data_IF_634307468998
#
_entry.id   IF_634307468998
#
_cell.length_a   1.000
_cell.length_b   1.000
_cell.length_c   1.000
_cell.angle_alpha   90.00
_cell.angle_beta   90.00
_cell.angle_gamma   90.00
#
_symmetry.space_group_name_H-M   'P 1'
#
loop_
_entity.id
_entity.type
_entity.pdbx_description
1 polymer ?
#
# COMPACT_ATOMS: atom_id res chain seq x y z
N UNK A 1 -19.22 -17.32 -50.45
CA UNK A 1 -19.03 -18.09 -51.62
C UNK A 1 -19.14 -19.65 -51.07
N UNK A 2 -20.14 -20.11 -51.70
CA UNK A 2 -20.54 -21.58 -51.46
C UNK A 2 -19.38 -22.40 -52.38
N UNK A 3 -18.43 -23.21 -51.25
CA UNK A 3 -17.39 -23.77 -52.19
C UNK A 3 -18.07 -25.42 -51.82
N UNK A 4 -18.80 -26.19 -53.20
CA UNK A 4 -19.30 -27.58 -53.37
C UNK A 4 -18.22 -28.33 -53.40
N UNK A 5 -18.29 -29.25 -51.61
CA UNK A 5 -17.01 -30.09 -51.73
C UNK A 5 -17.15 -30.88 -53.03
N UNK A 6 -15.98 -31.02 -53.84
CA UNK A 6 -15.05 -32.08 -54.13
C UNK A 6 -15.16 -33.75 -53.89
N UNK A 7 -15.61 -34.66 -54.37
CA UNK A 7 -15.34 -35.96 -53.73
C UNK A 7 -13.71 -35.95 -54.47
N UNK A 8 -13.20 -35.95 -53.16
CA UNK A 8 -11.49 -36.77 -53.43
C UNK A 8 -11.57 -38.10 -53.54
N UNK A 9 -10.85 -38.35 -54.41
CA UNK A 9 -10.78 -39.82 -54.96
C UNK A 9 -9.12 -40.21 -54.14
N UNK A 10 -9.10 -39.83 -53.01
CA UNK A 10 -7.86 -40.14 -51.86
C UNK A 10 -8.60 -41.37 -51.22
N UNK A 11 -8.08 -42.26 -50.69
CA UNK A 11 -8.29 -43.09 -50.05
C UNK A 11 -8.17 -42.97 -48.59
N UNK A 12 -9.74 -42.96 -47.64
CA UNK A 12 -9.02 -42.40 -46.25
C UNK A 12 -8.61 -42.98 -45.49
N UNK A 13 -8.52 -42.67 -44.22
CA UNK A 13 -7.63 -43.64 -43.63
C UNK A 13 -8.39 -43.35 -41.96
N UNK A 14 -8.89 -44.45 -41.13
CA UNK A 14 -9.48 -44.40 -40.12
C UNK A 14 -7.50 -44.38 -38.90
N UNK A 15 -7.55 -42.98 -38.61
CA UNK A 15 -6.37 -42.66 -37.79
C UNK A 15 -6.62 -43.46 -35.65
N UNK A 16 -5.83 -43.77 -35.03
CA UNK A 16 -5.77 -43.70 -33.41
C UNK A 16 -5.07 -42.87 -33.20
N UNK A 17 -5.68 -41.98 -32.46
CA UNK A 17 -4.67 -40.70 -32.13
C UNK A 17 -4.45 -40.94 -30.29
N UNK A 18 -3.57 -40.41 -29.74
CA UNK A 18 -3.74 -39.40 -28.19
C UNK A 18 -3.13 -38.52 -27.70
N UNK A 19 -3.90 -37.79 -27.14
CA UNK A 19 -3.34 -36.59 -26.51
C UNK A 19 -2.74 -36.75 -25.25
N UNK A 20 -1.65 -35.79 -25.35
CA UNK A 20 -1.19 -35.79 -23.38
C UNK A 20 -0.78 -33.99 -23.51
N UNK A 21 -1.97 -33.58 -22.82
CA UNK A 21 -1.62 -32.44 -21.99
C UNK A 21 -0.56 -32.40 -21.29
N UNK A 22 0.23 -30.55 -21.14
CA UNK A 22 1.24 -30.58 -20.50
C UNK A 22 0.92 -30.29 -18.64
N UNK A 23 -0.56 -30.63 -18.25
CA UNK A 23 -0.81 -30.80 -17.26
C UNK A 23 -0.59 -32.32 -16.73
N UNK A 24 -0.56 -33.24 -17.44
CA UNK A 24 -0.22 -34.58 -17.42
C UNK A 24 -1.64 -35.60 -17.55
N UNK A 25 -2.61 -34.58 -18.20
CA UNK A 25 -4.02 -35.17 -18.30
C UNK A 25 -3.97 -36.01 -19.77
N UNK A 26 -4.70 -36.97 -20.19
CA UNK A 26 -4.21 -37.26 -21.48
C UNK A 26 -6.03 -38.44 -22.14
N UNK A 27 -5.96 -37.90 -23.17
CA UNK A 27 -7.12 -38.61 -23.88
C UNK A 27 -6.94 -39.29 -25.64
N UNK A 28 -7.83 -40.09 -25.91
CA UNK A 28 -7.57 -40.61 -27.47
C UNK A 28 -8.81 -41.14 -27.58
N UNK A 29 -8.63 -41.33 -29.15
CA UNK A 29 -9.50 -41.64 -29.85
C UNK A 29 -9.50 -41.82 -31.42
N UNK A 30 -10.31 -41.64 -32.30
CA UNK A 30 -10.06 -41.98 -33.71
C UNK A 30 -10.20 -40.41 -34.43
N UNK A 31 -9.58 -41.05 -35.63
CA UNK A 31 -9.80 -39.34 -36.62
C UNK A 31 -9.78 -39.92 -38.30
N UNK A 32 -11.10 -39.81 -38.78
CA UNK A 32 -10.89 -40.24 -40.32
C UNK A 32 -10.55 -38.93 -41.31
N UNK A 33 -9.45 -39.33 -41.99
CA UNK A 33 -8.78 -38.08 -42.72
C UNK A 33 -8.13 -38.88 -44.16
N UNK A 34 -7.74 -38.32 -44.95
CA UNK A 34 -7.00 -38.33 -46.33
C UNK A 34 -5.53 -39.65 -45.97
N UNK A 35 -5.36 -41.10 -45.93
CA UNK A 35 -4.21 -41.74 -45.63
C UNK A 35 -2.71 -41.42 -46.06
N UNK A 36 -3.03 -40.44 -46.64
CA UNK A 36 -1.25 -39.46 -47.03
C UNK A 36 -1.29 -38.58 -45.82
N UNK A 37 -1.90 -37.75 -44.56
CA UNK A 37 -1.89 -37.18 -43.96
C UNK A 37 -1.35 -37.04 -43.08
N UNK A 38 -1.02 -38.34 -42.60
CA UNK A 38 -0.31 -38.20 -41.38
C UNK A 38 0.30 -39.53 -41.56
N UNK A 39 1.44 -40.10 -40.18
CA UNK A 39 2.24 -41.28 -40.63
C UNK A 39 2.18 -41.93 -38.99
N UNK A 40 2.04 -42.99 -39.49
CA UNK A 40 2.03 -43.77 -37.90
C UNK A 40 3.60 -43.35 -36.73
N UNK A 41 3.17 -42.81 -35.58
CA UNK A 41 4.60 -42.06 -34.82
C UNK A 41 4.62 -40.79 -34.94
N UNK A 42 3.62 -39.95 -35.95
CA UNK A 42 3.96 -38.44 -35.92
C UNK A 42 3.29 -37.87 -34.61
N UNK A 43 4.16 -36.65 -34.66
CA UNK A 43 3.88 -36.12 -33.49
C UNK A 43 3.46 -34.20 -33.78
N UNK A 44 2.52 -34.65 -33.56
CA UNK A 44 1.78 -32.83 -33.30
C UNK A 44 1.73 -32.07 -32.39
N UNK A 45 2.29 -31.10 -32.38
CA UNK A 45 2.14 -30.27 -31.04
C UNK A 45 1.38 -28.97 -30.75
N UNK A 46 0.67 -29.05 -29.79
CA UNK A 46 -0.34 -27.79 -29.29
C UNK A 46 0.55 -26.77 -28.55
N UNK A 47 -0.30 -25.90 -28.42
CA UNK A 47 0.29 -24.97 -27.22
C UNK A 47 0.09 -25.53 -25.73
N UNK A 48 -0.96 -26.23 -25.43
CA UNK A 48 -1.10 -27.34 -24.52
C UNK A 48 -0.54 -28.71 -24.34
N UNK A 49 -0.29 -29.56 -25.59
CA UNK A 49 0.11 -30.64 -25.29
C UNK A 49 0.60 -30.78 -26.79
N UNK A 50 0.29 -32.47 -26.83
CA UNK A 50 0.57 -33.12 -28.03
C UNK A 50 -0.20 -34.05 -28.63
N UNK A 51 -0.33 -34.24 -29.88
CA UNK A 51 -1.19 -35.21 -30.26
C UNK A 51 0.10 -36.64 -30.63
N UNK A 52 -0.15 -37.62 -30.40
CA UNK A 52 0.49 -39.45 -31.29
C UNK A 52 -0.49 -39.91 -32.18
N UNK A 53 0.14 -39.85 -33.22
CA UNK A 53 -0.52 -40.83 -33.98
C UNK A 53 -0.31 -42.63 -33.56
N UNK A 54 -0.95 -43.06 -32.91
CA UNK A 54 -0.80 -44.52 -32.03
C UNK A 54 -0.77 -45.52 -33.32
N UNK A 55 -1.86 -45.62 -34.55
CA UNK A 55 -2.61 -46.53 -35.65
C UNK A 55 -2.87 -45.95 -36.57
N UNK A 56 -3.13 -46.65 -37.74
CA UNK A 56 -3.98 -46.27 -39.05
C UNK A 56 -4.42 -47.64 -39.51
N UNK A 57 -5.85 -47.29 -39.88
CA UNK A 57 -6.23 -48.20 -41.00
C UNK A 57 -7.18 -48.04 -42.02
N UNK A 58 -6.32 -48.34 -43.09
CA UNK A 58 -6.44 -47.46 -44.55
C UNK A 58 -8.23 -48.22 -44.71
N UNK A 59 -8.51 -47.42 -45.21
CA UNK A 59 -10.28 -47.56 -46.06
C UNK A 59 -10.16 -47.84 -47.23
N UNK A 60 -10.51 -48.93 -47.50
CA UNK A 60 -10.92 -49.26 -49.49
C UNK A 60 -11.84 -48.13 -50.19
N UNK A 61 -12.12 -47.25 -49.61
CA UNK A 61 -13.78 -46.23 -50.06
C UNK A 61 -13.01 -45.27 -48.95
N UNK A 62 -13.97 -44.06 -49.92
CA UNK A 62 -14.07 -42.98 -48.90
C UNK A 62 -15.50 -43.03 -48.33
N UNK A 63 -15.05 -42.26 -47.11
CA UNK A 63 -15.85 -42.70 -45.80
C UNK A 63 -16.82 -41.19 -45.71
N UNK A 64 -17.12 -40.63 -46.24
CA UNK A 64 -18.09 -39.53 -45.94
C UNK A 64 -19.44 -39.82 -46.44
N UNK A 65 -19.70 -40.97 -47.25
CA UNK A 65 -21.07 -41.86 -47.74
C UNK A 65 -21.88 -42.32 -46.18
N UNK A 66 -20.50 -42.62 -45.14
CA UNK A 66 -20.98 -43.45 -43.69
C UNK A 66 -20.96 -42.28 -42.99
N UNK A 67 -20.99 -41.15 -43.07
CA UNK A 67 -21.11 -39.66 -42.07
C UNK A 67 -19.94 -39.55 -41.19
N UNK A 68 -18.79 -39.68 -41.79
CA UNK A 68 -17.55 -39.78 -41.53
C UNK A 68 -16.61 -39.06 -42.15
N UNK A 69 -17.17 -37.80 -42.57
CA UNK A 69 -16.02 -36.79 -43.63
C UNK A 69 -14.97 -36.51 -43.13
N UNK A 70 -14.23 -36.02 -43.98
CA UNK A 70 -12.61 -35.40 -43.68
C UNK A 70 -12.39 -34.78 -42.43
N UNK A 71 -11.84 -34.89 -41.11
CA UNK A 71 -11.62 -34.53 -40.08
C UNK A 71 -13.10 -34.42 -39.26
N UNK A 72 -14.08 -35.58 -39.36
CA UNK A 72 -14.29 -36.16 -38.70
C UNK A 72 -13.52 -36.97 -37.14
N UNK A 73 -13.79 -36.54 -35.64
CA UNK A 73 -12.80 -37.10 -34.54
C UNK A 73 -13.58 -37.56 -33.56
N UNK A 74 -13.76 -38.40 -32.86
CA UNK A 74 -14.10 -38.80 -32.00
C UNK A 74 -13.21 -39.27 -30.46
N UNK A 75 -13.48 -39.14 -29.45
CA UNK A 75 -13.11 -39.27 -28.41
C UNK A 75 -13.62 -40.65 -27.87
N UNK A 76 -12.65 -41.36 -27.20
CA UNK A 76 -13.10 -43.16 -26.96
C UNK A 76 -12.69 -43.01 -25.16
N UNK A 77 -11.78 -42.22 -24.90
CA UNK A 77 -11.48 -42.49 -23.34
C UNK A 77 -10.51 -41.01 -22.87
N UNK A 78 -10.71 -40.82 -21.77
CA UNK A 78 -10.13 -39.51 -20.99
C UNK A 78 -9.59 -40.56 -20.16
N UNK A 79 -8.01 -39.39 -19.37
CA UNK A 79 -7.66 -40.16 -18.54
C UNK A 79 -7.53 -38.55 -17.99
N UNK A 80 -7.17 -38.24 -16.27
CA UNK A 80 -6.47 -37.52 -15.62
C UNK A 80 -5.16 -37.34 -15.38
N UNK A 81 -4.41 -36.46 -14.85
CA UNK A 81 -2.65 -36.40 -14.70
C UNK A 81 -2.62 -37.60 -13.77
N UNK A 82 -3.49 -37.88 -12.82
CA UNK A 82 -2.74 -39.33 -12.11
C UNK A 82 -3.07 -40.33 -12.45
N UNK A 83 -3.94 -40.69 -13.68
CA UNK A 83 -3.74 -41.70 -14.68
C UNK A 83 -5.17 -42.68 -14.48
N UNK A 84 -6.06 -41.87 -13.69
CA UNK A 84 -7.13 -42.47 -13.32
C UNK A 84 -8.26 -42.33 -14.85
N UNK A 85 -8.66 -43.57 -15.19
CA UNK A 85 -10.09 -43.32 -16.27
C UNK A 85 -11.05 -42.75 -15.65
N UNK A 86 -11.45 -41.46 -16.57
CA UNK A 86 -13.13 -41.41 -16.17
C UNK A 86 -13.69 -41.50 -17.77
N UNK A 87 -15.34 -42.11 -17.33
CA UNK A 87 -16.20 -41.80 -18.21
C UNK A 87 -16.40 -40.62 -18.88
N UNK A 88 -16.35 -40.68 -20.36
CA UNK A 88 -16.48 -39.68 -21.51
C UNK A 88 -18.04 -39.88 -21.58
N UNK A 89 -18.53 -38.50 -22.05
CA UNK A 89 -19.94 -38.37 -22.41
C UNK A 89 -20.52 -38.38 -23.47
N UNK A 90 -19.70 -38.52 -24.78
CA UNK A 90 -20.24 -39.03 -25.78
C UNK A 90 -19.82 -40.47 -26.43
N UNK A 91 -18.54 -40.69 -25.56
CA UNK A 91 -18.50 -42.29 -25.95
C UNK A 91 -17.56 -42.66 -27.38
N UNK A 92 -17.24 -44.27 -27.22
CA UNK A 92 -16.51 -44.21 -28.43
C UNK A 92 -17.53 -44.86 -29.94
N UNK A 93 -17.25 -44.01 -30.52
CA UNK A 93 -17.52 -44.23 -32.34
C UNK A 93 -18.91 -42.79 -32.47
N UNK A 94 -19.14 -41.91 -31.14
CA UNK A 94 -19.65 -40.47 -31.47
C UNK A 94 -18.69 -38.94 -32.13
N UNK A 95 -19.00 -38.44 -32.77
CA UNK A 95 -18.39 -37.30 -33.46
C UNK A 95 -18.05 -36.43 -32.18
N UNK A 96 -16.92 -35.88 -31.79
CA UNK A 96 -16.61 -35.18 -30.70
C UNK A 96 -16.10 -33.84 -31.57
N UNK A 97 -15.86 -33.81 -32.91
CA UNK A 97 -15.64 -32.68 -33.48
C UNK A 97 -15.34 -33.11 -35.14
N UNK A 98 -15.34 -32.10 -36.07
CA UNK A 98 -15.81 -32.47 -37.47
C UNK A 98 -14.48 -31.35 -38.10
N UNK A 99 -13.65 -31.00 -37.80
CA UNK A 99 -12.41 -30.53 -37.91
C UNK A 99 -10.82 -31.11 -38.24
N UNK A 100 -10.71 -32.59 -37.53
CA UNK A 100 -9.46 -32.65 -37.66
C UNK A 100 -8.84 -32.86 -35.75
N UNK A 101 -7.88 -33.10 -35.74
CA UNK A 101 -7.09 -32.98 -34.21
C UNK A 101 -7.14 -31.39 -34.34
N UNK A 102 -7.97 -31.41 -32.89
CA UNK A 102 -7.74 -30.31 -32.01
C UNK A 102 -9.16 -29.55 -31.86
N UNK A 103 -9.89 -29.98 -33.11
CA UNK A 103 -11.43 -29.69 -33.09
C UNK A 103 -12.44 -30.32 -32.08
N UNK A 104 -11.86 -31.29 -31.16
CA UNK A 104 -12.78 -32.20 -30.65
C UNK A 104 -13.07 -31.72 -28.89
N UNK A 105 -13.97 -31.78 -28.49
CA UNK A 105 -14.72 -31.41 -27.08
C UNK A 105 -15.38 -32.63 -26.89
N UNK A 106 -15.60 -32.92 -25.82
CA UNK A 106 -16.34 -33.88 -24.93
C UNK A 106 -16.15 -33.63 -23.19
N UNK A 107 -16.69 -34.11 -22.61
CA UNK A 107 -16.80 -33.98 -21.34
C UNK A 107 -16.24 -35.35 -20.53
N UNK A 108 -15.63 -35.29 -19.70
CA UNK A 108 -15.57 -36.49 -18.49
C UNK A 108 -16.52 -36.44 -17.17
N UNK A 109 -16.86 -37.71 -16.72
CA UNK A 109 -17.66 -37.52 -15.33
C UNK A 109 -16.71 -37.58 -14.39
N UNK A 110 -16.73 -36.69 -13.25
CA UNK A 110 -15.81 -36.33 -12.17
C UNK A 110 -16.46 -36.76 -11.13
N UNK A 111 -17.74 -37.75 -11.40
CA UNK A 111 -18.46 -37.81 -9.99
C UNK A 111 -19.53 -37.65 -9.53
N UNK A 112 -19.41 -35.99 -9.90
CA UNK A 112 -20.60 -35.12 -9.29
C UNK A 112 -21.69 -34.21 -10.74
N UNK A 113 -20.60 -34.11 -11.57
CA UNK A 113 -20.79 -33.16 -12.90
C UNK A 113 -20.17 -33.79 -14.35
N UNK A 114 -20.63 -33.31 -15.39
CA UNK A 114 -19.86 -33.38 -16.84
C UNK A 114 -18.99 -32.29 -16.41
N UNK A 115 -18.12 -32.33 -16.55
CA UNK A 115 -16.94 -31.29 -16.93
C UNK A 115 -16.13 -31.64 -18.48
N UNK A 116 -16.15 -30.00 -19.39
CA UNK A 116 -15.66 -30.43 -20.49
C UNK A 116 -14.22 -30.62 -20.67
N UNK A 117 -13.63 -31.37 -21.73
CA UNK A 117 -12.04 -31.12 -21.99
C UNK A 117 -11.97 -31.14 -23.49
N UNK A 118 -10.90 -31.23 -24.51
CA UNK A 118 -10.83 -30.96 -25.43
C UNK A 118 -9.96 -29.87 -25.84
N UNK A 119 -10.18 -29.13 -27.00
CA UNK A 119 -9.71 -28.11 -27.52
C UNK A 119 -8.18 -28.05 -27.97
N UNK A 120 -7.22 -28.83 -28.38
CA UNK A 120 -6.17 -28.85 -28.41
C UNK A 120 -5.65 -28.87 -27.06
N UNK A 121 -6.85 -29.12 -26.23
CA UNK A 121 -6.07 -29.54 -25.07
C UNK A 121 -5.79 -27.96 -24.38
N UNK A 122 -6.96 -27.17 -24.64
CA UNK A 122 -7.41 -26.04 -24.16
C UNK A 122 -8.01 -26.27 -22.77
N UNK A 123 -8.89 -26.91 -23.25
CA UNK A 123 -10.31 -27.72 -22.06
C UNK A 123 -9.45 -28.64 -21.81
N UNK A 124 -9.55 -28.94 -20.09
CA UNK A 124 -9.24 -30.01 -19.48
C UNK A 124 -10.21 -30.33 -18.39
N UNK A 125 -11.15 -31.52 -18.36
CA UNK A 125 -11.62 -31.89 -17.32
C UNK A 125 -11.00 -32.16 -15.59
N UNK A 126 -11.23 -30.97 -15.11
CA UNK A 126 -11.00 -30.87 -13.49
C UNK A 126 -11.60 -32.24 -13.25
N UNK A 127 -10.96 -33.25 -12.46
CA UNK A 127 -11.43 -33.91 -11.73
C UNK A 127 -11.76 -33.95 -10.34
N UNK A 128 -12.70 -32.97 -9.74
CA UNK A 128 -12.63 -32.27 -8.29
C UNK A 128 -12.86 -33.26 -7.77
N UNK A 129 -10.97 -33.55 -6.91
CA UNK A 129 -10.49 -34.26 -5.73
C UNK A 129 -9.56 -33.91 -5.20
N UNK A 130 -9.37 -32.50 -5.31
CA UNK A 130 -7.94 -32.36 -4.54
C UNK A 130 -8.59 -31.59 -3.62
N UNK A 131 -7.85 -31.69 -2.50
CA UNK A 131 -8.25 -30.30 -1.35
C UNK A 131 -7.71 -29.26 -1.62
N UNK A 132 -8.40 -28.70 -1.41
CA UNK A 132 -7.89 -27.06 -1.19
C UNK A 132 -7.16 -26.68 -0.08
N UNK A 133 -6.45 -25.75 0.44
CA UNK A 133 -5.10 -25.72 1.44
C UNK A 133 -5.57 -24.34 1.11
N UNK A 134 -5.50 -23.78 2.74
CA UNK A 134 -5.03 -22.43 2.72
C UNK A 134 -3.16 -22.18 2.90
N UNK A 135 -3.08 -21.51 2.29
CA UNK A 135 -1.06 -20.89 1.93
C UNK A 135 -1.20 -20.10 2.59
N UNK A 136 -0.52 -19.78 4.06
CA UNK A 136 0.33 -18.21 3.79
C UNK A 136 1.49 -18.25 3.24
N UNK A 137 1.95 -16.71 2.60
CA UNK A 137 2.86 -16.42 2.09
C UNK A 137 3.61 -15.21 2.61
N UNK A 138 4.97 -14.72 1.88
CA UNK A 138 5.36 -13.79 2.53
C UNK A 138 6.24 -13.42 0.58
N UNK A 139 6.49 -12.16 0.78
CA UNK A 139 6.84 -11.48 -0.49
C UNK A 139 7.56 -10.69 -0.05
N UNK A 140 8.84 -10.61 -0.29
CA UNK A 140 9.89 -9.43 -0.55
C UNK A 140 10.11 -9.03 -1.58
N UNK A 141 10.00 -7.73 -1.45
CA UNK A 141 10.27 -6.84 -2.99
C UNK A 141 12.17 -6.83 -3.03
N UNK A 142 12.23 -6.20 -3.90
CA UNK A 142 13.58 -5.97 -4.18
C UNK A 142 13.88 -4.80 -3.67
N UNK A 143 13.01 -3.28 -3.05
CA UNK A 143 13.07 -2.51 -2.35
C UNK A 143 13.03 -3.31 -1.24
N UNK A 144 12.71 -3.96 -0.66
CA UNK A 144 13.03 -4.70 0.34
C UNK A 144 11.82 -4.44 1.76
N UNK A 145 10.48 -4.10 1.12
CA UNK A 145 9.13 -3.87 1.14
C UNK A 145 8.67 -5.42 1.20
N UNK A 146 7.81 -6.04 2.56
CA UNK A 146 7.45 -6.98 2.62
C UNK A 146 6.03 -6.93 2.65
N UNK A 147 5.02 -8.09 2.24
CA UNK A 147 3.64 -8.17 1.93
C UNK A 147 3.79 -9.51 2.13
N UNK A 148 2.62 -9.90 3.24
CA UNK A 148 2.23 -11.09 3.85
C UNK A 148 0.76 -11.42 3.69
N UNK A 149 0.11 -12.88 3.38
CA UNK A 149 -1.75 -12.84 2.83
C UNK A 149 -1.16 -14.25 2.94
N UNK A 150 -2.66 -14.90 2.37
CA UNK A 150 -2.97 -15.94 2.19
C UNK A 150 -3.64 -16.18 0.74
N UNK A 151 -3.48 -17.67 0.55
CA UNK A 151 -3.30 -17.63 -1.01
C UNK A 151 -4.85 -19.13 -0.77
N UNK A 152 -5.90 -19.29 -1.41
CA UNK A 152 -6.90 -20.73 -1.22
C UNK A 152 -6.45 -21.20 -2.88
N UNK A 153 -5.77 -22.12 -2.40
CA UNK A 153 -5.44 -23.34 -4.02
C UNK A 153 -5.59 -24.61 -3.84
N UNK A 154 -5.70 -25.35 -4.46
CA UNK A 154 -5.20 -26.72 -4.42
C UNK A 154 -4.05 -27.32 -3.75
N UNK A 155 -3.83 -28.23 -2.74
CA UNK A 155 -3.63 -28.51 -2.10
C UNK A 155 -1.81 -28.91 -2.76
N UNK A 156 -1.84 -29.80 -3.96
CA UNK A 156 -0.81 -30.23 -5.19
C UNK A 156 -0.38 -29.31 -5.93
N UNK A 157 -0.45 -27.89 -5.68
CA UNK A 157 0.15 -26.65 -6.17
C UNK A 157 1.55 -26.19 -5.25
N UNK A 158 1.68 -26.62 -4.49
CA UNK A 158 1.95 -25.23 -3.53
C UNK A 158 2.45 -26.78 -2.79
N UNK A 159 4.31 -26.14 -1.97
CA UNK A 159 4.96 -26.75 -0.95
C UNK A 159 5.21 -25.71 -0.44
N UNK A 160 5.03 -25.74 1.25
CA UNK A 160 5.72 -25.05 1.95
C UNK A 160 7.41 -24.76 1.75
N UNK A 161 7.63 -23.88 1.66
CA UNK A 161 9.21 -23.26 1.32
C UNK A 161 9.36 -23.20 -0.14
N UNK A 162 8.48 -23.74 -0.64
CA UNK A 162 8.25 -23.21 -2.22
C UNK A 162 8.99 -21.38 -2.41
N UNK A 163 9.69 -20.71 -3.14
CA UNK A 163 9.34 -19.74 -3.30
C UNK A 163 9.64 -19.83 -4.84
N UNK A 164 9.22 -18.55 -5.64
CA UNK A 164 9.25 -17.90 -7.41
C UNK A 164 9.34 -16.36 -7.36
N UNK A 165 10.14 -16.07 -8.10
CA UNK A 165 10.47 -14.64 -7.81
C UNK A 165 9.46 -13.93 -9.53
N UNK A 166 9.44 -12.74 -9.11
CA UNK A 166 8.67 -11.81 -9.63
C UNK A 166 9.64 -10.88 -10.88
N UNK A 167 9.19 -9.61 -11.49
CA UNK A 167 10.01 -8.66 -11.81
C UNK A 167 10.45 -8.17 -10.69
N UNK A 168 9.66 -7.93 -9.36
CA UNK A 168 9.59 -7.29 -8.26
C UNK A 168 10.40 -7.88 -7.39
N UNK A 169 10.70 -8.86 -6.83
CA UNK A 169 10.16 -9.29 -5.90
C UNK A 169 10.53 -10.93 -5.78
N UNK A 170 10.55 -11.82 -4.39
CA UNK A 170 10.14 -13.35 -4.19
C UNK A 170 9.26 -13.28 -3.52
N UNK A 171 8.33 -14.58 -3.54
CA UNK A 171 7.24 -14.84 -3.01
C UNK A 171 8.01 -15.93 -2.76
N UNK A 172 7.13 -16.27 -1.04
CA UNK A 172 7.91 -17.91 -0.11
C UNK A 172 6.45 -17.90 0.13
N UNK A 173 6.52 -19.80 0.03
CA UNK A 173 4.74 -19.94 0.68
C UNK A 173 5.43 -20.15 2.17
N UNK A 174 5.26 -20.07 3.39
CA UNK A 174 5.26 -20.33 4.80
C UNK A 174 4.64 -21.28 5.77
N UNK A 175 3.50 -21.41 4.86
CA UNK A 175 2.90 -22.42 5.95
C UNK A 175 1.34 -22.93 5.28
N UNK A 176 1.10 -24.12 5.24
CA UNK A 176 -0.53 -24.60 4.84
C UNK A 176 -1.23 -25.20 5.75
N UNK A 177 -2.37 -25.00 5.31
CA UNK A 177 -3.37 -25.28 6.28
C UNK A 177 -4.73 -26.17 5.62
N UNK A 178 -4.97 -27.15 5.67
CA UNK A 178 -6.35 -28.01 5.23
C UNK A 178 -7.42 -26.80 5.06
N UNK A 179 -7.94 -26.82 3.85
CA UNK A 179 -9.37 -25.62 4.01
C UNK A 179 -10.48 -26.69 3.81
N UNK A 180 -10.11 -27.73 3.03
CA UNK A 180 -11.32 -28.82 3.14
C UNK A 180 -11.42 -28.91 1.26
N UNK A 181 -12.48 -29.86 1.08
CA UNK A 181 -12.75 -30.59 -0.21
C UNK A 181 -13.55 -29.16 -0.49
N UNK A 182 -13.43 -28.38 -1.89
CA UNK A 182 -14.50 -27.53 -2.19
C UNK A 182 -15.81 -27.45 -1.72
N UNK A 183 -15.93 -26.85 -0.48
CA UNK A 183 -17.01 -26.25 0.04
C UNK A 183 -17.89 -25.26 -1.40
N UNK A 184 -18.21 -25.42 -2.04
CA UNK A 184 -19.00 -24.54 -2.96
C UNK A 184 -19.52 -22.70 -2.46
N UNK A 185 -19.06 -22.38 -2.95
CA UNK A 185 -19.52 -20.25 -2.71
C UNK A 185 -18.73 -19.95 -1.46
N UNK A 186 -18.05 -21.00 -0.65
CA UNK A 186 -17.26 -20.90 0.47
C UNK A 186 -15.59 -20.21 0.15
N UNK A 187 -15.03 -19.68 -0.61
CA UNK A 187 -13.95 -19.69 -1.16
C UNK A 187 -13.90 -20.51 -2.52
N UNK A 188 -13.70 -18.94 -3.49
CA UNK A 188 -12.79 -19.35 -5.47
C UNK A 188 -11.73 -19.91 -5.30
N UNK A 189 -11.11 -20.87 -5.79
CA UNK A 189 -9.92 -20.89 -5.94
C UNK A 189 -9.31 -20.00 -6.80
N UNK A 190 -7.73 -19.15 -5.94
CA UNK A 190 -6.55 -18.23 -6.49
C UNK A 190 -7.23 -16.98 -6.05
N UNK A 191 -8.24 -16.91 -5.06
CA UNK A 191 -8.33 -16.09 -3.74
C UNK A 191 -7.36 -15.84 -2.97
N UNK A 192 -6.64 -14.67 -3.01
CA UNK A 192 -5.63 -14.21 -2.52
C UNK A 192 -5.86 -12.88 -1.85
N UNK A 193 -5.76 -12.97 -0.66
CA UNK A 193 -5.94 -11.51 0.69
C UNK A 193 -4.33 -11.09 1.11
N UNK A 194 -4.07 -9.60 1.43
CA UNK A 194 -3.14 -8.87 1.86
C UNK A 194 -3.47 -8.87 2.89
N UNK A 195 -2.84 -9.66 4.16
CA UNK A 195 -2.78 -9.76 5.43
C UNK A 195 -2.03 -8.24 5.78
N UNK A 196 -1.03 -7.94 5.44
CA UNK A 196 -0.19 -7.01 6.09
C UNK A 196 0.54 -5.97 5.38
N UNK A 197 1.57 -5.50 5.19
CA UNK A 197 2.13 -4.37 4.13
C UNK A 197 3.15 -3.41 5.08
N UNK A 198 4.05 -4.02 5.03
CA UNK A 198 5.23 -3.08 5.54
C UNK A 198 6.41 -2.42 4.58
N UNK A 199 6.70 -1.38 4.76
CA UNK A 199 7.39 -0.63 4.25
C UNK A 199 8.82 -0.33 4.73
N UNK A 200 9.80 -0.80 3.86
CA UNK A 200 11.24 -1.31 4.70
C UNK A 200 12.01 -0.46 5.31
N UNK A 201 12.16 0.88 4.18
CA UNK A 201 12.58 1.92 4.70
C UNK A 201 11.98 3.36 5.73
N UNK A 202 10.66 2.79 5.50
CA UNK A 202 10.24 3.85 6.51
C UNK A 202 10.13 2.73 8.33
N UNK A 203 10.13 1.41 8.24
CA UNK A 203 9.90 -0.04 8.99
C UNK A 203 8.19 0.63 9.91
N UNK A 204 7.51 0.80 9.28
CA UNK A 204 5.56 1.09 9.38
C UNK A 204 5.18 0.26 8.33
N UNK A 205 4.41 -0.40 9.18
CA UNK A 205 3.17 -1.60 8.68
C UNK A 205 2.53 -0.37 8.81
N UNK A 206 1.56 -0.67 7.09
CA UNK A 206 0.19 0.69 6.54
C UNK A 206 -0.98 -0.15 7.22
N UNK A 207 -2.08 0.62 7.31
CA UNK A 207 -2.91 0.16 7.18
C UNK A 207 -3.69 -0.14 6.00
N UNK A 208 -4.22 -0.90 5.42
CA UNK A 208 -4.68 -1.36 3.84
C UNK A 208 -6.35 -1.08 4.32
N UNK A 209 -6.85 -0.73 2.76
CA UNK A 209 -8.16 -0.36 2.21
C UNK A 209 -9.35 -1.75 2.77
N UNK A 210 -8.85 -3.00 2.33
CA UNK A 210 -9.19 -4.05 2.74
C UNK A 210 -9.50 -4.79 3.95
N UNK A 211 -9.08 -3.86 5.15
CA UNK A 211 -8.97 -4.16 6.45
C UNK A 211 -8.13 -5.97 6.32
N UNK A 212 -7.40 -5.94 6.14
CA UNK A 212 -6.45 -7.21 5.47
C UNK A 212 -7.68 -8.37 6.00
N UNK A 213 -8.92 -8.69 5.62
CA UNK A 213 -9.88 -9.77 5.70
C UNK A 213 -10.65 -10.08 4.39
N UNK A 214 -10.57 -8.68 3.43
CA UNK A 214 -10.97 -9.12 2.10
C UNK A 214 -10.31 -9.74 0.89
N UNK A 215 -10.79 -10.04 0.14
CA UNK A 215 -9.69 -10.44 -1.25
C UNK A 215 -9.34 -9.74 -1.56
N UNK A 216 -7.84 -9.20 -2.06
CA UNK A 216 -6.82 -8.65 -2.60
C UNK A 216 -6.71 -8.97 -4.44
N UNK A 217 -7.37 -10.23 -4.42
CA UNK A 217 -7.19 -10.96 -5.95
C UNK A 217 -7.93 -12.24 -6.09
N UNK A 218 -8.10 -12.73 -6.82
CA UNK A 218 -8.55 -13.87 -7.47
C UNK A 218 -7.87 -14.73 -8.32
N UNK A 219 -6.81 -14.75 -8.91
CA UNK A 219 -5.87 -15.02 -9.90
C UNK A 219 -4.91 -15.85 -9.30
N UNK A 220 -4.71 -15.98 -7.95
CA UNK A 220 -3.71 -16.40 -7.30
C UNK A 220 -2.67 -15.07 -7.22
N UNK A 221 -1.02 -15.33 -6.97
CA UNK A 221 0.16 -14.50 -7.17
C UNK A 221 0.15 -13.90 -8.24
N UNK A 222 0.60 -12.16 -7.74
CA UNK A 222 0.67 -11.64 -8.51
C UNK A 222 -1.00 -10.92 -9.32
N UNK A 223 -1.80 -11.16 -8.61
CA UNK A 223 -3.08 -10.70 -8.81
C UNK A 223 -3.87 -9.62 -8.28
N UNK A 224 -2.81 -9.98 -6.55
CA UNK A 224 -3.25 -9.08 -5.58
C UNK A 224 -3.44 -7.89 -5.90
N UNK A 225 -4.31 -6.87 -5.09
CA UNK A 225 -4.43 -5.68 -5.33
C UNK A 225 -5.05 -5.09 -4.06
N UNK A 226 -4.33 -3.96 -3.67
CA UNK A 226 -5.19 -3.16 -2.79
C UNK A 226 -4.49 -1.87 -2.51
N UNK A 227 -4.66 -0.92 -1.10
CA UNK A 227 -4.16 0.80 -0.87
C UNK A 227 -4.15 0.35 0.50
N UNK A 228 -2.85 1.14 0.16
CA UNK A 228 -2.13 1.35 1.67
C UNK A 228 -2.27 2.59 1.78
N UNK A 229 -2.56 2.92 3.26
CA UNK A 229 -2.45 5.03 3.79
C UNK A 229 -1.13 4.82 4.06
N UNK A 230 -0.80 6.10 3.23
CA UNK A 230 0.79 6.67 3.75
C UNK A 230 0.58 7.34 4.46
N UNK A 231 -0.51 8.09 5.23
CA UNK A 231 -0.88 9.37 6.37
C UNK A 231 -1.86 10.18 5.09
N UNK A 232 -1.47 10.38 4.08
CA UNK A 232 -2.14 11.20 2.91
C UNK A 232 -2.79 11.10 2.01
N UNK A 233 -2.87 10.03 1.57
CA UNK A 233 -3.69 9.39 0.62
C UNK A 233 -3.68 7.85 0.77
N UNK A 234 -5.09 6.93 0.25
CA UNK A 234 -4.59 5.67 -0.41
C UNK A 234 -3.78 5.27 -1.30
N UNK A 235 -2.77 4.53 -1.74
CA UNK A 235 -2.09 4.30 -2.72
C UNK A 235 -1.60 3.16 -2.95
N UNK A 236 -2.22 2.61 -4.39
CA UNK A 236 -1.73 1.23 -4.65
C UNK A 236 -0.92 0.29 -4.16
N UNK A 237 -0.99 -1.11 -3.86
CA UNK A 237 0.11 -1.86 -2.99
C UNK A 237 -0.55 -3.27 -3.98
N UNK A 238 0.73 -4.19 -4.35
CA UNK A 238 0.45 -5.33 -4.70
C UNK A 238 0.96 -5.88 -5.81
N UNK A 239 0.33 -6.69 -7.00
CA UNK A 239 0.80 -6.68 -8.32
C UNK A 239 2.52 -7.93 -8.47
N UNK A 240 2.30 -8.53 -7.73
CA UNK A 240 3.60 -8.93 -7.42
C UNK A 240 5.17 -8.39 -7.23
N UNK A 241 4.49 -6.92 -6.77
CA UNK A 241 5.40 -5.76 -5.83
C UNK A 241 5.52 -4.68 -7.45
N UNK A 242 4.69 -4.48 -8.13
CA UNK A 242 4.41 -3.55 -9.56
C UNK A 242 4.53 -2.58 -8.78
N UNK A 243 3.23 -2.56 -7.63
CA UNK A 243 3.18 -1.76 -7.15
C UNK A 243 3.30 -1.25 -5.20
N UNK A 244 3.73 -0.12 -5.12
CA UNK A 244 4.56 -0.08 -3.66
C UNK A 244 4.28 0.95 -3.22
N UNK A 245 4.01 1.43 -1.85
CA UNK A 245 3.64 2.30 -1.15
C UNK A 245 4.61 2.51 -0.05
N UNK A 246 5.39 3.58 -1.01
CA UNK A 246 6.17 4.29 0.33
C UNK A 246 5.68 5.44 1.68
N UNK A 247 6.09 5.13 2.39
CA UNK A 247 6.02 6.63 3.43
C UNK A 247 7.74 6.74 3.51
N UNK A 248 7.54 8.07 4.15
CA UNK A 248 8.88 8.99 4.20
C UNK A 248 9.16 8.97 5.60
N UNK A 249 10.28 8.00 6.29
CA UNK A 249 10.67 8.17 7.82
C UNK A 249 10.08 9.51 8.45
N UNK A 250 9.69 9.60 9.32
CA UNK A 250 9.23 10.58 10.07
C UNK A 250 10.55 11.64 10.77
N UNK A 251 10.95 12.39 10.96
CA UNK A 251 11.76 13.24 12.00
C UNK A 251 11.19 13.96 12.59
N UNK A 252 12.54 14.75 13.71
CA UNK A 252 12.43 15.73 14.30
C UNK A 252 13.25 17.06 13.63
N UNK A 253 12.63 17.90 13.56
CA UNK A 253 13.02 19.38 12.79
C UNK A 253 12.93 20.15 13.87
N UNK A 254 14.52 20.42 14.77
CA UNK A 254 14.45 21.47 15.49
C UNK A 254 14.46 23.01 14.93
N UNK A 255 14.00 24.17 15.39
CA UNK A 255 13.63 25.08 14.43
C UNK A 255 14.05 26.78 15.50
N UNK A 256 14.31 27.73 14.44
CA UNK A 256 13.89 28.70 15.14
C UNK A 256 13.52 30.11 14.67
N UNK A 257 12.22 30.43 15.30
CA UNK A 257 11.46 31.50 14.86
C UNK A 257 12.56 32.58 14.72
N UNK A 258 12.25 33.43 13.87
CA UNK A 258 12.49 35.34 13.83
C UNK A 258 11.69 36.38 13.15
N UNK A 259 10.76 36.55 14.44
CA UNK A 259 9.70 37.77 14.15
C UNK A 259 10.33 39.27 13.80
N UNK A 260 9.53 40.08 12.60
CA UNK A 260 10.28 41.06 12.59
C UNK A 260 10.84 42.27 13.68
N UNK A 261 10.24 42.20 14.67
CA UNK A 261 10.82 43.36 15.66
C UNK A 261 12.05 42.55 16.40
N UNK A 262 12.67 41.21 16.40
CA UNK A 262 13.37 41.12 16.71
C UNK A 262 12.91 39.83 17.54
N UNK A 263 12.04 39.25 17.87
CA UNK A 263 11.46 37.80 18.83
C UNK A 263 12.00 36.62 18.29
N UNK A 264 11.88 36.31 19.12
CA UNK A 264 11.96 34.81 18.76
C UNK A 264 11.27 33.82 19.59
N UNK A 265 11.35 32.80 19.34
CA UNK A 265 10.77 31.59 19.66
C UNK A 265 12.08 30.10 19.19
N UNK A 266 11.75 29.25 20.26
CA UNK A 266 12.47 28.22 19.41
C UNK A 266 11.88 26.47 20.07
N UNK A 267 11.74 26.20 19.03
CA UNK A 267 11.24 24.66 19.26
C UNK A 267 11.80 23.20 18.77
N UNK A 268 10.59 22.36 17.94
CA UNK A 268 10.49 21.45 17.23
C UNK A 268 9.73 21.11 16.65
N UNK A 269 9.60 20.20 15.51
CA UNK A 269 8.41 20.13 15.01
C UNK A 269 8.46 18.53 14.39
N UNK A 270 7.41 17.51 14.28
CA UNK A 270 7.37 15.90 13.61
C UNK A 270 7.02 16.34 12.00
N UNK A 271 8.03 15.88 11.28
CA UNK A 271 7.75 16.00 9.93
C UNK A 271 8.32 14.81 8.71
N UNK A 272 7.56 14.79 7.75
CA UNK A 272 8.41 13.18 7.03
C UNK A 272 10.29 13.86 6.51
N UNK A 273 10.99 13.25 6.51
CA UNK A 273 12.32 13.22 6.17
C UNK A 273 12.71 13.95 5.03
N UNK A 274 11.28 14.31 4.21
CA UNK A 274 11.91 15.01 2.86
C UNK A 274 11.20 16.18 3.63
N UNK A 275 10.31 16.80 4.07
CA UNK A 275 10.01 18.13 4.72
C UNK A 275 10.54 19.06 4.67
N UNK A 276 11.25 18.95 5.15
CA UNK A 276 12.39 20.15 5.23
C UNK A 276 14.33 19.86 5.17
N UNK A 277 14.99 20.54 4.57
CA UNK A 277 16.63 20.53 4.99
C UNK A 277 17.23 20.91 6.16
N UNK A 278 18.03 20.89 6.86
CA UNK A 278 19.19 21.75 7.67
C UNK A 278 19.55 22.76 6.87
N UNK A 279 19.11 23.99 7.48
CA UNK A 279 19.52 25.09 7.00
C UNK A 279 18.38 25.65 6.02
N UNK A 280 17.71 25.07 5.92
CA UNK A 280 16.36 25.89 4.91
C UNK A 280 15.82 26.89 5.63
N UNK A 281 15.42 28.05 5.29
CA UNK A 281 14.69 29.75 5.70
C UNK A 281 13.13 29.19 5.34
N UNK A 282 12.57 29.47 5.85
CA UNK A 282 10.86 29.36 5.45
C UNK A 282 10.26 30.60 6.30
N UNK A 283 9.82 31.88 5.03
CA UNK A 283 9.25 33.08 5.24
C UNK A 283 8.31 32.83 5.87
N UNK A 284 7.53 33.85 6.59
CA UNK A 284 6.08 34.00 7.12
C UNK A 284 5.74 35.36 6.71
N UNK A 285 4.37 35.80 6.93
CA UNK A 285 5.03 37.43 6.44
C UNK A 285 4.69 38.27 8.18
N UNK A 286 5.19 37.21 8.87
CA UNK A 286 5.82 38.54 10.38
C UNK A 286 7.01 37.98 10.53
N UNK A 287 7.82 37.37 9.94
CA UNK A 287 9.18 36.63 10.34
C UNK A 287 9.52 35.62 9.33
N UNK A 288 10.69 34.93 9.90
CA UNK A 288 11.32 33.42 9.24
C UNK A 288 11.28 32.32 10.37
N UNK A 289 11.23 30.98 9.64
CA UNK A 289 12.05 29.91 10.67
C UNK A 289 13.23 29.52 10.17
N UNK A 290 13.97 29.00 10.96
CA UNK A 290 15.40 28.64 10.20
C UNK A 290 15.49 26.98 10.77
N UNK A 291 15.36 25.98 9.96
CA UNK A 291 15.76 24.56 10.57
C UNK A 291 17.17 24.59 10.75
N UNK A 292 17.13 24.07 12.01
CA UNK A 292 18.34 24.05 12.77
C UNK A 292 19.50 22.69 13.12
N UNK A 293 18.48 22.08 12.79
CA UNK A 293 19.32 20.23 13.25
C UNK A 293 17.40 19.28 12.70
N UNK A 294 18.15 18.36 12.26
CA UNK A 294 16.79 16.97 11.85
C UNK A 294 17.44 16.19 12.80
N UNK A 295 16.68 14.98 13.27
CA UNK A 295 17.22 13.83 13.92
C UNK A 295 16.13 13.08 13.80
N UNK A 296 16.20 11.61 13.72
CA UNK A 296 15.63 10.51 13.68
C UNK A 296 14.65 10.57 14.53
N UNK A 297 12.87 10.02 14.53
CA UNK A 297 12.02 9.68 15.12
C UNK A 297 11.42 8.40 15.01
N UNK A 298 11.54 8.37 16.64
CA UNK A 298 11.23 6.63 16.91
C UNK A 298 9.74 7.00 17.97
N UNK A 299 9.08 7.88 17.31
CA UNK A 299 7.76 8.09 18.40
C UNK A 299 6.64 7.84 17.71
N UNK A 300 5.11 8.44 18.09
CA UNK A 300 4.13 7.81 17.31
C UNK A 300 4.11 8.48 16.22
N UNK A 301 3.64 7.75 15.22
CA UNK A 301 3.11 8.69 13.95
C UNK A 301 1.91 9.91 13.54
N UNK A 302 1.03 9.38 14.89
CA UNK A 302 -0.14 10.54 15.18
C UNK A 302 0.77 11.99 15.56
N UNK A 303 2.27 11.88 15.90
CA UNK A 303 2.82 13.00 15.84
C UNK A 303 3.00 14.36 15.04
N UNK A 304 2.85 13.32 14.03
CA UNK A 304 2.81 14.68 12.83
C UNK A 304 2.40 15.55 12.71
N UNK A 305 2.97 16.94 11.90
CA UNK A 305 2.64 17.73 12.02
C UNK A 305 3.07 19.16 13.45
N UNK A 306 2.75 17.99 14.52
CA UNK A 306 2.92 18.64 16.07
C UNK A 306 4.29 19.88 16.08
N UNK A 307 4.34 20.48 16.66
CA UNK A 307 5.31 21.74 17.25
C UNK A 307 5.29 22.05 18.72
N UNK A 308 6.21 21.71 19.48
CA UNK A 308 6.75 22.15 20.21
C UNK A 308 7.58 23.73 20.61
N UNK A 309 7.25 24.33 21.17
CA UNK A 309 7.93 25.54 21.48
C UNK A 309 8.07 25.44 23.02
N UNK A 310 9.74 25.62 23.40
CA UNK A 310 10.55 25.63 24.20
C UNK A 310 11.04 26.64 24.91
N UNK A 311 11.02 27.86 24.71
CA UNK A 311 11.20 29.49 25.02
C UNK A 311 10.68 30.59 24.24
N UNK A 312 10.55 31.24 24.44
CA UNK A 312 10.34 32.44 23.68
C UNK A 312 11.34 33.27 24.20
N UNK A 313 12.13 34.45 23.43
CA UNK A 313 12.84 35.67 23.71
C UNK A 313 12.21 36.55 23.37
N UNK A 314 12.14 37.66 23.69
CA UNK A 314 11.86 39.01 24.02
C UNK A 314 12.56 39.48 23.86
N UNK A 315 12.90 40.57 22.74
CA UNK A 315 14.03 41.14 22.43
C UNK A 315 14.45 42.63 22.59
N UNK A 316 12.90 42.95 23.09
CA UNK A 316 12.89 44.80 23.65
C UNK A 316 13.98 44.37 25.07
N UNK A 317 13.05 43.32 26.17
CA UNK A 317 13.78 43.11 27.22
C UNK A 317 15.06 42.13 27.25
N UNK A 318 15.49 41.57 26.48
CA UNK A 318 17.07 40.91 26.09
C UNK A 318 16.69 39.40 27.13
N UNK A 319 15.23 38.86 26.99
CA UNK A 319 15.49 37.97 27.66
C UNK A 319 14.92 36.69 27.67
N UNK A 320 14.73 35.15 27.72
CA UNK A 320 14.31 34.06 27.42
C UNK A 320 12.97 33.62 28.37
N UNK A 321 12.15 33.43 28.13
CA UNK A 321 10.77 33.43 28.89
C UNK A 321 10.33 31.96 29.13
N UNK A 322 9.26 31.40 29.62
CA UNK A 322 8.97 30.17 29.68
C UNK A 322 8.18 29.91 28.87
N UNK A 323 7.81 28.86 28.29
CA UNK A 323 5.99 28.86 27.59
C UNK A 323 5.25 27.80 28.11
N UNK A 324 4.13 28.01 28.33
CA UNK A 324 3.48 27.64 28.77
C UNK A 324 2.87 26.18 28.50
N UNK A 325 2.41 25.74 27.40
CA UNK A 325 2.43 24.33 26.67
C UNK A 325 3.46 23.61 27.14
N UNK A 326 4.54 23.81 26.67
CA UNK A 326 5.58 22.36 26.53
C UNK A 326 5.87 22.54 28.53
N UNK A 327 6.23 23.67 28.88
CA UNK A 327 6.74 23.57 30.56
C UNK A 327 6.07 23.58 31.42
N UNK A 328 4.77 23.78 31.16
CA UNK A 328 3.61 23.89 32.33
C UNK A 328 2.45 22.26 31.84
N UNK A 329 2.20 22.04 30.86
CA UNK A 329 1.31 21.07 30.56
C UNK A 329 1.61 20.13 29.60
N UNK A 330 3.21 19.96 29.48
CA UNK A 330 3.41 19.26 28.37
C UNK A 330 3.30 18.99 27.03
N UNK A 331 2.30 20.02 26.73
CA UNK A 331 1.73 19.82 25.06
C UNK A 331 2.48 20.24 24.07
N UNK A 332 1.84 20.02 22.88
CA UNK A 332 2.22 20.68 21.66
C UNK A 332 1.55 21.79 21.85
N UNK A 333 2.52 23.24 21.38
CA UNK A 333 1.74 24.26 20.65
C UNK A 333 0.96 24.79 19.60
N UNK A 334 1.17 23.25 18.56
CA UNK A 334 0.76 23.37 17.41
C UNK A 334 0.29 22.07 16.47
N UNK A 335 -0.53 21.17 15.61
CA UNK A 335 -0.80 20.53 15.45
C UNK A 335 -0.55 20.46 13.87
N UNK A 336 0.04 21.56 12.86
CA UNK A 336 -0.55 21.52 11.21
C UNK A 336 0.61 22.01 10.96
N UNK A 337 1.64 21.74 11.73
CA UNK A 337 3.20 21.96 11.21
C UNK A 337 3.80 23.65 11.57
N UNK A 338 4.63 24.15 11.02
CA UNK A 338 5.47 25.47 11.51
C UNK A 338 4.16 26.46 11.07
N UNK A 339 3.96 27.62 12.02
CA UNK A 339 2.96 28.42 11.72
C UNK A 339 1.71 27.92 12.08
N UNK A 340 1.25 26.92 12.80
CA UNK A 340 0.46 26.48 13.48
C UNK A 340 0.48 26.71 15.04
N UNK A 341 1.74 26.86 15.29
CA UNK A 341 1.51 27.15 17.06
C UNK A 341 1.00 28.04 17.39
N UNK A 342 0.59 27.97 18.62
CA UNK A 342 0.12 29.14 19.42
C UNK A 342 0.35 28.72 20.96
N UNK A 343 0.75 29.49 21.81
CA UNK A 343 1.33 29.17 23.31
C UNK A 343 1.17 30.65 23.81
N UNK A 344 1.62 30.67 25.37
CA UNK A 344 1.66 31.58 25.99
C UNK A 344 3.00 32.07 26.70
N UNK A 345 3.90 33.00 26.86
CA UNK A 345 4.89 33.32 27.72
C UNK A 345 4.56 33.88 28.93
N UNK A 346 5.28 33.66 30.06
CA UNK A 346 5.17 33.96 31.42
C UNK A 346 6.00 35.00 31.19
N UNK A 347 5.68 36.49 31.55
CA UNK A 347 6.30 37.63 31.64
C UNK A 347 6.28 38.41 33.32
N UNK A 348 5.71 37.50 34.23
CA UNK A 348 5.69 38.22 35.12
C UNK A 348 4.59 38.51 36.42
N UNK A 349 3.81 38.44 35.30
CA UNK A 349 1.84 38.95 36.40
C UNK A 349 0.99 37.88 35.47
N UNK A 350 1.14 37.58 33.42
CA UNK A 350 0.16 36.87 33.09
C UNK A 350 0.53 35.90 32.00
N UNK A 351 -0.07 35.68 31.13
CA UNK A 351 0.38 34.52 30.25
C UNK A 351 -0.06 35.37 28.92
N UNK A 352 1.07 35.58 28.12
CA UNK A 352 1.18 36.68 26.81
C UNK A 352 0.80 36.16 25.81
N UNK A 353 -0.67 36.01 25.05
CA UNK A 353 -0.33 34.65 23.63
C UNK A 353 1.09 35.23 22.54
N UNK A 354 1.65 34.38 22.21
CA UNK A 354 2.35 34.65 20.89
C UNK A 354 2.37 32.99 20.19
N UNK A 355 3.04 33.28 18.77
CA UNK A 355 2.80 32.47 17.59
C UNK A 355 2.64 32.95 16.00
N UNK A 356 1.54 31.66 15.76
CA UNK A 356 0.90 31.85 14.64
C UNK A 356 1.84 32.28 13.71
N UNK A 357 3.25 31.64 13.64
CA UNK A 357 4.36 32.55 12.37
C UNK A 357 4.61 34.13 12.58
N UNK A 358 4.45 34.43 13.75
CA UNK A 358 4.68 35.69 14.23
C UNK A 358 3.27 36.83 14.52
N UNK A 359 2.40 36.12 14.06
CA UNK A 359 0.89 36.94 14.16
C UNK A 359 0.26 37.55 15.34
N UNK A 360 0.93 36.56 16.12
CA UNK A 360 0.80 36.86 17.82
C UNK A 360 1.96 37.20 18.37
N UNK A 361 2.34 38.30 19.08
CA UNK A 361 3.84 38.41 19.83
C UNK A 361 3.24 38.54 21.33
N UNK A 362 4.37 38.42 22.00
CA UNK A 362 3.60 38.26 23.56
C UNK A 362 4.24 40.24 24.08
N UNK A 363 3.22 40.60 24.56
CA UNK A 363 3.76 42.16 25.53
C UNK A 363 4.68 41.46 26.48
N UNK A 364 5.66 42.19 26.35
CA UNK A 364 6.33 42.23 27.80
C UNK A 364 6.98 42.98 28.60
N UNK A 365 5.90 43.59 29.49
CA UNK A 365 5.67 44.49 30.54
C UNK A 365 7.33 44.43 31.26
N UNK A 366 8.21 45.32 31.29
CA UNK A 366 9.07 45.71 32.38
C UNK A 366 8.61 46.19 33.46
N UNK A 367 8.51 45.89 34.49
CA UNK A 367 8.60 46.95 35.87
C UNK A 367 9.90 47.77 35.90
N UNK A 368 9.60 48.75 36.41
CA UNK A 368 10.71 49.80 37.05
C UNK A 368 10.87 50.14 38.26
N UNK A 369 11.79 50.79 38.83
CA UNK A 369 11.82 50.86 40.32
C UNK A 369 12.07 52.65 39.75
N UNK A 370 11.04 53.60 40.51
CA UNK A 370 10.99 54.88 40.07
C UNK A 370 11.03 55.84 41.53
N UNK A 371 12.27 56.08 41.70
CA UNK A 371 12.66 57.15 43.22
C UNK A 371 11.58 58.49 42.79
N UNK A 372 10.70 59.03 43.33
CA UNK A 372 10.22 60.22 43.28
C UNK A 372 10.29 60.90 44.63
N UNK A 373 9.89 62.54 44.52
CA UNK A 373 9.91 63.50 45.35
C UNK A 373 8.75 64.10 45.19
N UNK A 374 7.71 64.21 46.63
CA UNK A 374 6.60 65.08 46.64
C UNK A 374 6.81 66.46 47.08
N UNK A 375 6.32 67.23 46.51
CA UNK A 375 6.07 68.92 47.26
C UNK A 375 5.19 69.31 47.66
N UNK A 376 4.51 69.47 49.15
CA UNK A 376 3.33 69.52 49.48
C UNK A 376 2.91 71.19 49.22
N UNK A 377 1.75 71.46 49.34
CA UNK A 377 1.14 73.27 49.07
C UNK A 377 1.85 73.63 49.99
N UNK A 378 2.26 73.49 51.25
CA UNK A 378 2.38 74.21 52.32
C UNK A 378 4.63 73.52 52.44
N UNK A 379 5.03 73.48 51.44
CA UNK A 379 6.46 73.30 50.84
C UNK A 379 7.01 72.25 51.71
N UNK A 380 6.35 71.20 52.42
CA UNK A 380 7.24 70.29 53.16
C UNK A 380 7.23 68.82 51.59
N UNK A 381 8.53 68.27 52.07
CA UNK A 381 8.53 67.11 51.17
C UNK A 381 9.01 66.01 51.32
N UNK A 382 8.09 64.95 51.07
CA UNK A 382 8.93 63.33 50.97
C UNK A 382 9.74 62.66 49.76
N UNK A 383 10.16 61.93 50.03
CA UNK A 383 11.06 61.14 48.54
C UNK A 383 10.81 59.72 49.02
N UNK A 384 10.18 58.79 47.62
CA UNK A 384 9.24 57.57 47.76
C UNK A 384 10.50 56.66 46.62
N UNK A 385 10.13 55.60 46.62
CA UNK A 385 10.30 54.76 45.47
C UNK A 385 8.87 54.05 45.06
N UNK A 386 8.15 54.15 43.97
CA UNK A 386 7.21 53.19 43.29
C UNK A 386 7.55 51.69 42.49
N UNK A 387 7.23 51.01 42.41
CA UNK A 387 7.16 50.21 40.99
C UNK A 387 6.36 50.01 40.12
N UNK A 388 6.25 50.26 38.54
CA UNK A 388 5.08 50.84 38.07
C UNK A 388 6.14 49.98 36.75
N UNK A 389 5.09 49.57 35.48
CA UNK A 389 5.67 48.97 33.97
C UNK A 389 6.81 50.88 33.56
N UNK A 390 7.64 50.07 32.71
CA UNK A 390 8.81 51.09 32.45
C UNK A 390 7.80 52.40 31.67
N UNK A 391 6.81 52.15 30.87
CA UNK A 391 6.11 52.91 30.58
C UNK A 391 4.95 54.28 31.02
N UNK A 392 4.87 53.89 32.05
CA UNK A 392 4.13 54.53 33.22
C UNK A 392 4.59 56.09 33.83
N UNK A 393 6.10 55.99 33.72
CA UNK A 393 6.51 57.36 34.51
C UNK A 393 7.61 57.18 33.61
N UNK A 394 7.89 58.96 33.20
CA UNK A 394 9.43 59.18 32.63
C UNK A 394 10.17 59.98 33.63
N UNK A 395 11.53 60.19 33.70
CA UNK A 395 12.34 60.86 34.77
C UNK A 395 12.15 62.81 34.31
N UNK A 396 11.82 63.27 35.13
CA UNK A 396 11.15 64.86 35.16
C UNK A 396 9.61 64.98 35.09
N UNK A 397 8.76 63.71 34.99
CA UNK A 397 7.58 64.08 35.07
C UNK A 397 6.72 64.60 36.29
N UNK A 398 6.36 65.20 36.29
CA UNK A 398 6.07 66.40 37.33
C UNK A 398 3.85 65.36 37.58
N UNK A 399 3.54 64.80 38.73
CA UNK A 399 2.13 64.62 38.72
C UNK A 399 1.36 65.38 39.45
N UNK A 400 0.40 65.06 39.47
CA UNK A 400 -0.14 65.98 40.91
C UNK A 400 -1.31 65.16 41.45
N UNK A 401 -0.91 65.71 42.76
CA UNK A 401 -1.58 64.82 44.19
C UNK A 401 -2.74 65.85 44.50
N UNK A 402 -3.25 65.40 45.08
CA UNK A 402 -4.27 65.82 46.49
C UNK A 402 -3.94 66.96 47.39
N UNK A 403 -2.54 66.88 47.59
CA UNK A 403 -2.00 68.19 48.62
C UNK A 403 -0.76 68.64 48.06
N UNK A 404 -0.57 68.11 46.92
CA UNK A 404 1.38 69.20 46.10
C UNK A 404 1.43 68.23 44.85
N UNK A 405 2.55 68.42 44.31
CA UNK A 405 2.82 67.53 43.24
C UNK A 405 4.51 66.34 43.30
N UNK A 406 3.86 65.39 42.96
CA UNK A 406 5.49 63.98 43.00
C UNK A 406 6.00 64.50 41.64
N UNK A 407 7.32 64.29 41.72
CA UNK A 407 8.66 64.56 40.63
C UNK A 407 8.94 63.57 40.42
N UNK A 408 9.11 62.49 39.56
CA UNK A 408 10.09 61.42 39.03
C UNK A 408 11.72 61.63 39.13
N UNK A 409 12.33 61.23 39.86
CA UNK A 409 13.65 62.06 39.93
C UNK A 409 14.73 61.29 38.80
N UNK A 410 14.59 59.77 39.68
CA UNK A 410 15.17 58.58 38.26
C UNK A 410 14.51 57.17 38.45
N UNK A 411 14.77 56.42 37.09
CA UNK A 411 14.22 55.20 37.39
C UNK A 411 15.47 53.94 37.34
N UNK A 412 15.13 52.98 37.53
CA UNK A 412 16.32 52.28 37.61
C UNK A 412 15.50 50.79 37.45
N UNK A 413 16.40 49.69 36.85
CA UNK A 413 15.74 47.71 36.77
C UNK A 413 16.05 47.44 38.25
N UNK A 414 14.85 46.44 38.55
CA UNK A 414 14.77 45.88 39.78
C UNK A 414 15.97 44.83 40.34
#
# INVERSE_FOLDING_TARGET
MSATLSADTATDSIFTWTFTANSGDSWGGTLVDDSTRYDVGSVLNTAFGRYTIVAEVVQATDMSPFGQDEGWIAVAWYRDSSGVFLVTRNGQGAAAGIAGLGSETDAAWNGSAWDSFGSGGADQADPGEVADSLFTWTFTADSGDIMQGTLLADTRDWNVGDTFRTAHGTYRIDTESPYGRDLGSAGVEGTITIVSYTDFHADIQFTLETGSTGPAGYGGFGTEWDRAWNGTAWVPVGQGGALQADRQPDRVFAWRFTADNGDQWVGTTVGHSTAYSVGDTIDTDHGQYLIMREVDYAGPVQAQGAVWVFGYYDASADTWLGTYKFNVTGQASGTRGLGSEVDTAWDGDEWDDFGLGGALLASVERSLAYAWRFTATNGDQWVGTTIADESEYGIGDTLAGAGGTYLIMRQGGL
#
